data_IF_157353373853
#
_entry.id   IF_157353373853
#
_cell.length_a   1.000
_cell.length_b   1.000
_cell.length_c   1.000
_cell.angle_alpha   90.00
_cell.angle_beta   90.00
_cell.angle_gamma   90.00
#
_symmetry.space_group_name_H-M   'P 1'
#
loop_
_entity.id
_entity.type
_entity.pdbx_description
1 polymer ?
#
# COMPACT_ATOMS: atom_id res chain seq x y z
N UNK A 1 5.80 10.45 12.40
CA UNK A 1 4.59 9.39 11.64
C UNK A 1 4.05 9.57 10.28
N UNK A 2 3.22 10.98 10.86
CA UNK A 2 2.54 11.10 9.47
C UNK A 2 3.33 11.18 8.50
N UNK A 3 5.10 11.94 8.40
CA UNK A 3 5.37 11.64 7.25
C UNK A 3 5.81 10.03 6.51
N UNK A 4 6.10 9.08 7.70
CA UNK A 4 6.17 7.84 7.73
C UNK A 4 5.20 7.71 7.10
N UNK A 5 3.75 7.22 7.05
CA UNK A 5 2.84 7.18 6.61
C UNK A 5 2.66 8.02 4.87
N UNK A 6 2.88 8.57 4.54
CA UNK A 6 3.05 9.55 3.48
C UNK A 6 4.17 8.65 2.76
N UNK A 7 5.02 8.69 3.23
CA UNK A 7 6.13 7.57 2.89
C UNK A 7 6.23 6.62 2.63
N UNK A 8 5.42 5.38 3.13
CA UNK A 8 4.74 4.28 3.25
C UNK A 8 4.22 4.29 1.98
N UNK A 9 3.04 5.08 1.97
CA UNK A 9 1.97 5.12 0.94
C UNK A 9 2.62 5.57 -0.67
N UNK A 10 3.56 6.16 -0.70
CA UNK A 10 4.11 6.38 -1.99
C UNK A 10 5.08 5.50 -2.47
N UNK A 11 5.48 4.82 -1.49
CA UNK A 11 6.13 3.76 -1.65
C UNK A 11 5.73 2.83 -2.60
N UNK A 12 4.35 2.44 -1.22
CA UNK A 12 3.29 0.59 -1.88
C UNK A 12 3.00 1.58 -3.20
N UNK A 13 2.44 2.31 -3.84
CA UNK A 13 2.24 2.72 -4.87
C UNK A 13 3.24 2.69 -5.95
N UNK A 14 4.67 2.89 -6.27
CA UNK A 14 5.55 2.69 -7.24
C UNK A 14 5.82 1.50 -7.24
N UNK A 15 5.91 1.02 -5.75
CA UNK A 15 5.68 -0.97 -5.99
C UNK A 15 4.52 -1.46 -7.08
N UNK A 16 3.39 -0.76 -6.68
CA UNK A 16 2.06 -1.44 -7.42
C UNK A 16 2.39 -0.89 -8.96
N UNK A 17 3.30 -0.14 -9.37
CA UNK A 17 3.91 0.23 -10.74
C UNK A 17 4.16 -0.89 -11.07
N UNK A 18 5.43 -1.16 -10.57
CA UNK A 18 6.47 -2.50 -11.01
C UNK A 18 5.48 -3.57 -11.33
N UNK A 19 4.23 -3.95 -10.16
CA UNK A 19 3.57 -4.76 -10.78
C UNK A 19 2.25 -5.08 -11.61
N UNK A 20 2.00 -3.61 -12.06
CA UNK A 20 1.42 -3.31 -13.06
C UNK A 20 2.37 -3.89 -14.26
N UNK A 21 3.60 -2.87 -14.22
CA UNK A 21 4.68 -3.24 -15.54
C UNK A 21 5.27 -4.45 -16.14
N UNK A 22 5.19 -5.41 -15.20
CA UNK A 22 5.77 -6.85 -15.45
C UNK A 22 4.35 -7.77 -15.55
N UNK A 23 3.25 -7.02 -15.37
CA UNK A 23 1.96 -8.32 -15.63
C UNK A 23 2.20 -9.27 -14.23
N UNK A 24 2.73 -8.90 -13.68
CA UNK A 24 3.18 -9.84 -11.91
C UNK A 24 2.24 -10.07 -11.06
N UNK A 25 0.80 -9.02 -11.22
CA UNK A 25 -0.51 -9.49 -10.55
C UNK A 25 -1.12 -10.58 -11.34
N UNK A 26 -0.71 -11.52 -12.40
CA UNK A 26 -0.90 -12.51 -12.64
C UNK A 26 -0.31 -14.03 -12.59
N UNK A 27 1.01 -14.02 -11.86
CA UNK A 27 2.06 -14.68 -11.48
C UNK A 27 0.94 -15.82 -9.92
N UNK A 28 0.66 -15.40 -8.87
CA UNK A 28 0.00 -15.76 -7.80
C UNK A 28 -1.49 -15.24 -7.47
N UNK A 29 -2.65 -15.86 -7.94
CA UNK A 29 -3.62 -15.35 -7.76
C UNK A 29 -4.92 -15.69 -6.16
N UNK A 30 -3.58 -15.87 -5.42
CA UNK A 30 -4.57 -16.48 -4.12
C UNK A 30 -4.29 -15.26 -3.15
N UNK A 31 -4.71 -14.61 -1.77
CA UNK A 31 -4.64 -14.49 -0.55
C UNK A 31 -4.88 -15.05 0.69
N UNK A 32 -3.69 -14.75 1.59
CA UNK A 32 -2.36 -13.99 2.07
C UNK A 32 -1.48 -14.80 1.59
N UNK A 33 -1.62 -16.42 1.04
CA UNK A 33 -0.49 -16.81 0.54
C UNK A 33 -0.51 -16.69 -0.59
N UNK A 34 0.57 -17.42 -1.45
CA UNK A 34 1.04 -17.02 -2.77
C UNK A 34 1.31 -18.49 -3.31
N UNK A 35 -0.01 -18.99 -3.90
CA UNK A 35 -0.44 -20.56 -3.63
C UNK A 35 -0.65 -21.00 -2.98
N UNK A 36 0.28 -22.38 -2.36
CA UNK A 36 0.83 -23.21 -1.68
C UNK A 36 1.72 -22.48 -0.55
N UNK A 37 2.35 -21.53 -0.79
CA UNK A 37 3.34 -20.74 0.28
C UNK A 37 3.19 -19.40 0.61
N UNK A 38 4.00 -19.21 1.90
CA UNK A 38 4.10 -17.84 2.02
C UNK A 38 4.96 -17.29 1.70
N UNK A 39 6.02 -17.88 0.96
CA UNK A 39 7.41 -17.40 0.72
C UNK A 39 7.48 -18.22 -0.73
N UNK A 40 7.15 -17.60 -1.68
CA UNK A 40 7.73 -18.77 -2.88
C UNK A 40 9.32 -18.46 -2.87
N UNK A 41 9.43 -20.06 -4.17
CA UNK A 41 10.75 -20.39 -4.00
C UNK A 41 11.67 -19.86 -4.60
N UNK A 42 11.04 -19.05 -5.88
CA UNK A 42 11.30 -18.51 -7.08
C UNK A 42 11.90 -16.88 -7.08
N UNK A 43 11.76 -16.38 -5.56
CA UNK A 43 12.34 -14.66 -5.41
C UNK A 43 13.39 -14.37 -5.15
N UNK A 44 14.11 -14.90 -5.57
CA UNK A 44 15.51 -15.08 -5.58
C UNK A 44 16.12 -15.66 -7.77
N UNK A 45 15.21 -16.12 -7.99
CA UNK A 45 15.25 -17.15 -9.09
C UNK A 45 16.67 -16.03 -10.51
N UNK A 46 16.83 -14.48 -10.26
CA UNK A 46 17.48 -13.66 -10.94
C UNK A 46 18.93 -13.70 -10.55
N UNK A 47 19.90 -13.78 -11.87
CA UNK A 47 20.83 -13.00 -11.63
C UNK A 47 21.44 -11.64 -12.53
N UNK A 48 22.12 -10.42 -11.96
CA UNK A 48 22.39 -10.49 -10.51
C UNK A 48 21.06 -10.60 -9.30
N UNK A 49 21.40 -11.44 -8.09
CA UNK A 49 20.44 -11.30 -7.34
C UNK A 49 19.32 -9.77 -6.99
N UNK A 50 20.27 -8.65 -7.45
CA UNK A 50 18.78 -7.38 -7.32
C UNK A 50 18.22 -7.59 -7.90
N UNK A 51 18.37 -7.74 -9.47
CA UNK A 51 17.55 -7.49 -10.17
C UNK A 51 16.22 -8.14 -9.92
N UNK A 52 16.00 -9.54 -8.84
CA UNK A 52 14.89 -9.68 -8.74
C UNK A 52 13.83 -8.67 -8.02
N UNK A 53 14.62 -7.89 -7.29
CA UNK A 53 13.67 -6.25 -6.66
C UNK A 53 12.53 -5.90 -7.41
N UNK A 54 12.88 -5.51 -8.77
CA UNK A 54 12.63 -4.94 -10.20
C UNK A 54 12.26 -5.94 -11.62
N UNK A 55 12.66 -6.89 -11.84
CA UNK A 55 11.95 -7.40 -12.71
C UNK A 55 11.98 -8.89 -12.40
N UNK A 56 12.01 -9.41 -11.03
CA UNK A 56 11.68 -10.94 -11.47
C UNK A 56 9.58 -11.06 -10.90
N UNK A 57 9.00 -10.84 -11.47
CA UNK A 57 7.26 -10.36 -11.08
C UNK A 57 6.91 -11.35 -9.91
N UNK A 58 7.62 -12.77 -9.52
CA UNK A 58 7.10 -13.28 -8.82
C UNK A 58 7.28 -12.43 -6.99
N UNK A 59 9.13 -11.80 -6.96
CA UNK A 59 9.90 -11.28 -5.96
C UNK A 59 8.71 -9.43 -5.75
N UNK A 60 8.91 -8.55 -7.00
CA UNK A 60 8.15 -7.61 -7.36
C UNK A 60 6.50 -7.74 -7.06
N UNK A 61 5.78 -9.14 -7.04
CA UNK A 61 4.42 -9.40 -7.03
C UNK A 61 4.53 -9.83 -4.83
N UNK A 62 5.19 -10.25 -4.56
CA UNK A 62 5.57 -10.29 -3.23
C UNK A 62 5.78 -9.04 -2.36
N UNK A 63 6.67 -8.59 -2.69
CA UNK A 63 7.44 -6.81 -2.40
C UNK A 63 6.06 -6.11 -2.03
N UNK A 64 5.00 -6.04 -3.02
CA UNK A 64 4.32 -5.24 -2.93
C UNK A 64 3.18 -5.73 -1.84
N UNK A 65 2.95 -7.39 -1.63
CA UNK A 65 1.84 -7.91 -0.62
C UNK A 65 2.24 -7.12 0.59
N UNK A 66 3.90 -7.44 0.78
CA UNK A 66 4.12 -6.87 2.06
C UNK A 66 3.65 -5.83 2.74
N UNK A 67 5.00 -4.74 1.30
CA UNK A 67 4.52 -2.91 1.75
C UNK A 67 2.81 -2.85 1.74
N UNK A 68 2.03 -3.40 1.30
CA UNK A 68 0.49 -2.92 1.14
C UNK A 68 -0.27 -3.47 2.55
N UNK A 69 0.18 -4.28 2.85
CA UNK A 69 -0.08 -5.49 4.13
C UNK A 69 0.44 -4.22 5.63
N UNK A 70 1.95 -3.74 5.41
CA UNK A 70 2.27 -3.33 6.42
C UNK A 70 1.89 -2.02 6.47
N UNK A 71 1.96 -1.07 5.26
CA UNK A 71 0.92 0.29 4.84
C UNK A 71 -0.08 0.44 5.62
N UNK A 72 -0.99 -0.48 5.42
CA UNK A 72 -2.24 -0.48 6.09
C UNK A 72 -2.04 -0.76 7.89
N UNK A 73 -1.27 -1.76 8.38
CA UNK A 73 -1.18 -1.77 9.90
C UNK A 73 -0.46 -0.22 10.52
N UNK A 74 0.07 0.22 9.56
CA UNK A 74 1.19 1.92 9.67
C UNK A 74 -0.63 2.46 9.96
N UNK A 75 -1.00 2.78 9.02
CA UNK A 75 -2.35 3.39 8.55
C UNK A 75 -3.06 3.30 10.17
N UNK A 76 -3.55 2.29 10.22
CA UNK A 76 -4.52 1.48 11.21
C UNK A 76 -3.56 2.21 12.55
N UNK A 77 -2.62 2.28 13.08
CA UNK A 77 -2.15 2.62 14.06
C UNK A 77 -1.22 3.97 14.30
N UNK A 78 -1.89 4.85 12.96
CA UNK A 78 -1.54 5.65 13.00
C UNK A 78 -2.74 6.72 13.71
N UNK A 79 -4.09 6.36 12.86
CA UNK A 79 -5.39 6.33 13.44
C UNK A 79 -5.43 6.57 14.86
N UNK A 80 -5.07 5.24 15.46
CA UNK A 80 -5.40 4.64 16.83
C UNK A 80 -4.98 5.97 17.78
N UNK A 81 -3.59 6.00 17.39
CA UNK A 81 -2.49 7.33 17.72
C UNK A 81 -2.96 8.36 17.84
N UNK A 82 -3.71 8.75 16.56
CA UNK A 82 -4.06 10.28 16.50
C UNK A 82 -5.34 10.64 17.47
N UNK A 83 -6.50 9.58 18.15
CA UNK A 83 -7.61 9.43 18.86
C UNK A 83 -6.57 9.70 20.33
N UNK A 84 -5.49 9.84 20.45
CA UNK A 84 -4.97 9.46 22.09
C UNK A 84 -4.10 10.81 22.29
N UNK A 85 -4.12 11.90 20.88
CA UNK A 85 -3.72 13.47 21.00
C UNK A 85 -4.27 14.28 21.15
N UNK A 86 -4.01 15.43 21.75
CA UNK A 86 -5.11 16.80 21.04
C UNK A 86 -4.17 16.72 19.64
N UNK A 87 -5.38 16.86 18.69
CA UNK A 87 -5.38 17.70 17.47
C UNK A 87 -6.71 18.66 16.91
N UNK A 88 -6.63 19.17 16.22
CA UNK A 88 -7.71 19.93 15.59
C UNK A 88 -8.96 19.41 14.95
N UNK A 89 -10.27 19.42 14.54
CA UNK A 89 -10.78 18.57 14.12
C UNK A 89 -10.62 18.09 13.06
N UNK A 90 -10.38 18.89 11.93
CA UNK A 90 -9.92 18.46 10.99
C UNK A 90 -9.20 17.53 10.58
N UNK A 91 -8.02 17.46 11.70
CA UNK A 91 -6.60 16.42 11.62
C UNK A 91 -7.48 14.96 11.95
N UNK A 92 -8.33 14.73 12.63
CA UNK A 92 -9.19 13.85 12.84
C UNK A 92 -9.73 13.16 11.75
N UNK A 93 -10.35 14.17 11.21
CA UNK A 93 -11.13 13.63 10.33
C UNK A 93 -10.28 12.88 9.10
N UNK A 94 -9.14 13.83 8.81
CA UNK A 94 -7.46 13.24 7.86
C UNK A 94 -6.96 12.27 8.34
N UNK A 95 -7.13 11.96 9.67
CA UNK A 95 -6.71 10.72 9.99
C UNK A 95 -7.83 9.66 9.81
N UNK A 96 -8.82 9.97 10.03
CA UNK A 96 -9.88 8.50 9.99
C UNK A 96 -9.83 8.39 8.11
N UNK A 97 -10.03 9.34 7.37
CA UNK A 97 -10.29 9.03 6.34
C UNK A 97 -8.80 8.50 5.13
N UNK A 98 -7.52 8.97 5.78
CA UNK A 98 -6.69 7.99 5.49
C UNK A 98 -6.49 6.32 5.86
N UNK A 99 -7.38 6.23 6.89
CA UNK A 99 -6.91 4.80 7.37
C UNK A 99 -8.48 3.74 6.28
N UNK A 100 -9.70 4.78 6.38
CA UNK A 100 -10.68 4.31 6.45
C UNK A 100 -10.33 3.93 4.07
N UNK A 101 -9.86 4.89 3.65
CA UNK A 101 -9.57 4.47 2.31
C UNK A 101 -8.10 3.51 1.89
N UNK A 102 -7.04 3.51 2.96
CA UNK A 102 -6.37 2.19 3.35
C UNK A 102 -6.66 0.92 3.19
N UNK A 103 -8.34 0.76 3.75
CA UNK A 103 -8.91 -0.37 3.78
C UNK A 103 -9.86 -0.42 2.75
N UNK A 104 -10.32 0.77 2.42
CA UNK A 104 -10.76 0.27 0.22
C UNK A 104 -9.92 -0.39 -0.42
N UNK A 105 -8.83 1.14 -0.31
CA UNK A 105 -7.65 0.15 -1.26
C UNK A 105 -7.03 -1.11 -1.52
N UNK A 106 -6.51 -1.75 -0.07
CA UNK A 106 -6.65 -3.10 0.15
C UNK A 106 -7.31 -4.09 -0.50
N UNK A 107 -8.63 -3.88 0.30
CA UNK A 107 -9.86 -4.51 -0.31
C UNK A 107 -9.51 -4.39 -2.02
N UNK A 108 -10.04 -3.32 -2.49
CA UNK A 108 -9.69 -3.30 -3.99
C UNK A 108 -8.62 -4.59 -4.89
N UNK A 109 -6.80 -3.81 -3.68
CA UNK A 109 -5.90 -4.39 -4.44
C UNK A 109 -6.44 -5.99 -4.14
N UNK A 110 -7.14 -6.74 -2.91
CA UNK A 110 -7.01 -8.17 -3.25
C UNK A 110 -8.36 -8.17 -3.99
N UNK A 111 -9.06 -7.92 -4.31
CA UNK A 111 -10.25 -7.84 -5.32
C UNK A 111 -9.84 -7.95 -6.92
N UNK A 112 -8.67 -7.10 -7.02
CA UNK A 112 -7.86 -6.92 -8.30
C UNK A 112 -7.11 -8.51 -8.39
N UNK A 113 -6.27 -9.16 -7.64
CA UNK A 113 -5.42 -10.12 -7.79
C UNK A 113 -6.55 -11.33 -7.47
N UNK A 114 -7.45 -11.66 -6.89
CA UNK A 114 -8.24 -13.14 -6.68
C UNK A 114 -9.21 -13.05 -8.25
N UNK A 115 -9.47 -12.03 -8.93
CA UNK A 115 -9.96 -12.09 -10.31
C UNK A 115 -8.83 -11.85 -11.34
N UNK A 116 -7.87 -12.31 -11.31
CA UNK A 116 -7.39 -12.38 -12.20
C UNK A 116 -6.79 -10.67 -12.91
N UNK A 117 -6.80 -9.71 -12.10
CA UNK A 117 -6.58 -8.40 -12.80
C UNK A 117 -7.34 -8.21 -13.63
N UNK A 118 -8.78 -7.76 -13.93
CA UNK A 118 -9.42 -6.93 -14.21
C UNK A 118 -9.47 -5.54 -14.88
N UNK A 119 -8.96 -5.24 -16.01
CA UNK A 119 -8.65 -4.10 -15.94
C UNK A 119 -9.23 -2.88 -15.34
N UNK A 120 -10.69 -2.93 -15.43
CA UNK A 120 -11.43 -2.10 -14.49
C UNK A 120 -10.77 -1.97 -12.80
N UNK A 121 -10.71 -3.38 -12.05
CA UNK A 121 -10.38 -2.97 -11.09
C UNK A 121 -9.25 -2.72 -10.88
N UNK A 122 -7.99 -3.23 -11.60
CA UNK A 122 -6.64 -2.70 -11.78
C UNK A 122 -6.55 -1.09 -11.75
N UNK A 123 -7.53 -0.50 -12.89
CA UNK A 123 -7.68 1.04 -13.03
C UNK A 123 -7.85 1.57 -11.88
N UNK A 124 -9.07 0.80 -10.92
CA UNK A 124 -9.65 1.39 -9.80
C UNK A 124 -8.95 1.79 -8.31
N UNK A 125 -8.04 0.25 -8.66
CA UNK A 125 -6.93 0.23 -7.65
C UNK A 125 -5.78 1.13 -7.99
N UNK A 126 -5.20 1.75 -9.00
CA UNK A 126 -4.33 2.62 -8.88
C UNK A 126 -4.73 4.22 -8.79
N UNK A 127 -5.76 3.98 -9.12
CA UNK A 127 -6.50 5.85 -9.20
C UNK A 127 -6.85 5.67 -6.99
N UNK A 128 -7.44 4.69 -6.58
CA UNK A 128 -7.40 4.54 -5.11
C UNK A 128 -6.12 5.14 -4.46
N UNK A 129 -4.98 4.57 -5.10
CA UNK A 129 -3.65 4.62 -4.39
C UNK A 129 -3.79 6.31 -4.51
N UNK A 130 -3.91 7.36 -5.63
CA UNK A 130 -3.68 8.24 -5.37
C UNK A 130 -4.81 8.99 -4.42
N UNK A 131 -5.86 8.63 -4.39
CA UNK A 131 -6.44 9.06 -2.88
C UNK A 131 -6.23 8.92 -1.73
N UNK A 132 -5.51 7.79 -1.44
CA UNK A 132 -4.90 7.39 -0.01
C UNK A 132 -3.81 8.40 -0.19
N UNK A 133 -2.90 8.41 -1.50
CA UNK A 133 -1.58 9.70 -0.81
C UNK A 133 -2.16 10.81 -0.71
N UNK A 134 -3.57 11.04 -1.79
CA UNK A 134 -3.82 12.75 -1.32
C UNK A 134 -4.51 12.73 0.35
N UNK A 135 -5.18 12.01 0.53
CA UNK A 135 -5.43 11.84 2.23
C UNK A 135 -4.12 11.90 3.70
N UNK A 136 -2.86 10.86 2.59
CA UNK A 136 -1.66 11.40 3.79
C UNK A 136 -1.25 12.78 3.92
N UNK A 137 -1.27 13.50 2.38
CA UNK A 137 -0.78 14.48 2.13
C UNK A 137 -1.90 15.71 2.98
N UNK A 138 -2.59 15.55 2.78
CA UNK A 138 -3.78 15.81 3.73
C UNK A 138 -3.44 16.00 5.25
N UNK A 139 -3.52 15.21 5.57
CA UNK A 139 -3.07 14.89 6.91
C UNK A 139 -2.17 15.35 7.58
N UNK A 140 -0.85 15.51 6.85
CA UNK A 140 0.35 16.32 6.87
C UNK A 140 0.15 17.94 6.70
N UNK A 141 -0.91 18.18 5.94
CA UNK A 141 -1.16 19.90 6.24
C UNK A 141 -2.01 19.75 7.38
N UNK A 142 -2.86 19.19 7.95
CA UNK A 142 -3.47 19.82 9.32
C UNK A 142 -2.36 19.74 10.67
N UNK A 143 -1.98 18.89 10.17
CA UNK A 143 -0.44 19.07 11.68
C UNK A 143 0.65 20.16 11.13
N UNK A 144 0.50 20.66 10.48
CA UNK A 144 1.49 21.96 10.28
C UNK A 144 1.01 22.95 10.70
N UNK A 145 -0.22 23.33 11.22
CA UNK A 145 -0.35 24.40 12.02
C UNK A 145 -0.46 24.06 13.66
N UNK A 146 0.14 22.77 13.78
CA UNK A 146 0.36 22.58 15.41
C UNK A 146 1.79 23.20 15.99
N UNK A 147 2.01 23.79 17.17
CA UNK A 147 3.18 24.39 17.58
C UNK A 147 4.15 22.96 17.38
N UNK A 148 5.69 23.37 17.16
CA UNK A 148 6.27 22.50 17.06
C UNK A 148 6.83 22.58 18.85
N UNK A 149 6.23 21.28 19.21
CA UNK A 149 6.65 20.98 20.71
C UNK A 149 8.61 20.75 20.91
#
# INVERSE_FOLDING_TARGET
>A
MVHGAKALVFLTAVSGAFVAGLDAGLVYNSFPKMADRWIPSDILAYSPKLSNFTENPTTVQFDHRILGTTTLAYLTMLYFISRRRQLPPKAYTAAAALAALGYVQVSIGIGTLINFVPTSLAATHQSGSLAVLSAAIWLSHELKKLPKV
#
